data_IF_190584692217
#
_entry.id   IF_190584692217
#
_cell.length_a   1.000
_cell.length_b   1.000
_cell.length_c   1.000
_cell.angle_alpha   90.00
_cell.angle_beta   90.00
_cell.angle_gamma   90.00
#
_symmetry.space_group_name_H-M   'P 1'
#
loop_
_entity.id
_entity.type
_entity.pdbx_description
1 polymer ?
#
# COMPACT_ATOMS: atom_id res chain seq x y z
N UNK A 1 -2.48 -9.71 -16.45
CA UNK A 1 -2.19 -10.43 -14.97
C UNK A 1 -2.85 -10.10 -13.63
N UNK A 2 -4.09 -10.77 -12.75
CA UNK A 2 -4.69 -10.43 -12.14
C UNK A 2 -3.43 -9.69 -10.93
N UNK A 3 -4.08 -9.08 -10.19
CA UNK A 3 -3.47 -8.50 -8.94
C UNK A 3 -3.17 -9.67 -7.90
N UNK A 4 -2.49 -9.91 -7.16
CA UNK A 4 -2.60 -10.60 -5.96
C UNK A 4 -3.62 -9.95 -5.06
N UNK A 5 -4.47 -11.04 -4.43
CA UNK A 5 -5.47 -10.47 -3.25
C UNK A 5 -4.75 -10.55 -1.66
N UNK A 6 -4.86 -9.49 -0.51
CA UNK A 6 -4.51 -9.93 0.27
C UNK A 6 -5.30 -8.10 1.55
N UNK A 7 -5.94 -8.77 2.32
CA UNK A 7 -6.35 -7.74 3.58
C UNK A 7 -5.88 -7.63 4.58
N UNK A 8 -5.68 -5.78 4.82
CA UNK A 8 -4.44 -5.74 5.93
C UNK A 8 -6.02 -5.03 7.43
N UNK A 9 -5.14 -5.22 8.02
CA UNK A 9 -5.58 -4.74 9.64
C UNK A 9 -4.85 -3.54 9.80
N UNK A 10 -5.23 -2.12 10.04
CA UNK A 10 -5.19 -0.77 10.73
C UNK A 10 -5.34 -0.55 11.69
N UNK A 11 -4.62 -0.18 13.12
CA UNK A 11 -5.28 0.49 14.15
C UNK A 11 -5.42 1.75 13.85
N UNK A 12 -6.42 2.24 13.91
CA UNK A 12 -6.69 3.57 13.84
C UNK A 12 -5.92 4.47 14.97
N UNK A 13 -4.89 5.67 14.25
CA UNK A 13 -4.40 6.14 15.32
C UNK A 13 -2.99 5.51 15.52
N UNK A 14 -2.69 5.10 14.76
CA UNK A 14 -1.31 4.14 14.92
C UNK A 14 0.08 4.38 13.50
N UNK A 15 0.75 4.63 13.58
CA UNK A 15 1.81 5.30 12.94
C UNK A 15 2.56 3.85 12.35
N UNK A 16 2.15 2.50 12.50
CA UNK A 16 3.21 1.41 12.40
C UNK A 16 3.77 1.16 10.80
N UNK A 17 4.67 0.95 10.75
CA UNK A 17 5.26 0.98 9.51
C UNK A 17 4.74 -0.56 8.33
N UNK A 18 4.37 -0.34 7.04
CA UNK A 18 3.72 -1.53 6.26
C UNK A 18 4.70 -1.49 5.26
N UNK A 19 5.08 -2.95 5.07
CA UNK A 19 6.19 -3.03 4.11
C UNK A 19 5.42 -4.40 3.13
N UNK A 20 5.25 -3.44 1.73
CA UNK A 20 5.14 -4.24 0.41
C UNK A 20 6.26 -4.70 0.07
N UNK A 21 6.24 -6.53 0.03
CA UNK A 21 7.42 -6.87 -0.93
C UNK A 21 6.63 -7.89 -2.17
N UNK A 22 6.66 -7.37 -3.28
CA UNK A 22 6.26 -7.93 -4.29
C UNK A 22 7.55 -8.99 -5.07
N UNK A 23 7.48 -10.43 -4.70
CA UNK A 23 7.71 -11.13 -5.87
C UNK A 23 7.33 -12.22 -6.49
N UNK A 24 7.52 -12.63 -7.79
CA UNK A 24 6.97 -13.74 -8.59
C UNK A 24 7.97 -14.89 -8.46
N UNK A 25 7.06 -16.27 -8.34
CA UNK A 25 7.95 -17.26 -8.10
C UNK A 25 7.97 -17.70 -9.95
N UNK A 26 8.78 -17.99 -10.20
CA UNK A 26 8.55 -18.42 -12.27
C UNK A 26 9.74 -19.37 -11.52
N UNK A 27 9.51 -20.90 -12.55
CA UNK A 27 9.91 -21.85 -12.53
C UNK A 27 10.61 -22.70 -11.01
N UNK A 28 10.09 -21.97 -10.10
CA UNK A 28 10.48 -22.51 -8.46
C UNK A 28 11.80 -21.36 -8.21
N UNK A 29 11.59 -20.52 -9.12
CA UNK A 29 12.84 -19.00 -8.32
C UNK A 29 12.27 -18.18 -7.98
N UNK A 30 12.57 -17.40 -6.84
CA UNK A 30 11.50 -16.06 -6.74
C UNK A 30 12.04 -14.88 -6.93
N UNK A 31 11.46 -14.54 -7.73
CA UNK A 31 12.51 -13.05 -8.62
C UNK A 31 11.57 -11.72 -7.81
N UNK A 32 12.52 -10.93 -7.76
CA UNK A 32 11.99 -9.47 -7.01
C UNK A 32 11.25 -8.86 -8.30
N UNK A 33 10.55 -7.59 -8.18
CA UNK A 33 9.62 -7.14 -9.10
C UNK A 33 10.93 -5.73 -9.57
N UNK A 34 11.64 -6.31 -10.66
CA UNK A 34 12.72 -5.04 -10.77
C UNK A 34 12.66 -4.09 -11.97
N UNK A 35 13.27 -2.63 -11.94
CA UNK A 35 13.37 -1.81 -12.69
C UNK A 35 12.14 -1.32 -13.37
N UNK A 36 11.02 -0.95 -12.11
CA UNK A 36 9.96 0.17 -11.70
C UNK A 36 10.66 1.15 -11.38
N UNK A 37 10.00 2.21 -11.63
CA UNK A 37 10.37 3.67 -11.29
C UNK A 37 9.91 4.23 -10.07
N UNK A 38 8.21 4.08 -10.12
CA UNK A 38 7.49 4.44 -8.94
C UNK A 38 6.24 3.33 -8.48
N UNK A 39 6.58 3.68 -7.22
CA UNK A 39 5.45 2.86 -6.54
C UNK A 39 3.99 3.33 -6.30
N UNK A 40 2.74 3.43 -6.17
CA UNK A 40 1.71 4.21 -5.90
C UNK A 40 0.94 3.39 -5.31
N UNK A 41 0.51 3.49 -3.75
CA UNK A 41 -0.02 3.21 -2.66
C UNK A 41 -1.62 4.03 -3.03
N UNK A 42 -2.53 3.42 -3.71
CA UNK A 42 -3.83 4.17 -3.91
C UNK A 42 -5.24 3.22 -2.85
N UNK A 43 -5.45 3.56 -1.81
CA UNK A 43 -6.52 4.04 -0.84
C UNK A 43 -8.03 4.87 -0.33
N UNK A 44 -9.38 3.87 -1.45
CA UNK A 44 -9.83 4.50 -1.19
C UNK A 44 -10.99 4.33 -0.31
N UNK A 45 -11.56 5.10 0.93
CA UNK A 45 -12.30 5.33 1.77
C UNK A 45 -13.64 5.76 1.20
N UNK A 46 -14.98 5.89 1.93
CA UNK A 46 -16.00 6.45 1.41
C UNK A 46 -16.33 7.26 1.81
N UNK A 47 -15.23 8.01 2.12
CA UNK A 47 -14.82 9.66 2.53
C UNK A 47 -13.96 10.40 1.39
N UNK A 48 -12.92 9.57 1.25
CA UNK A 48 -11.58 10.13 0.48
C UNK A 48 -11.02 9.11 -0.13
N UNK A 49 -10.52 9.76 -1.12
CA UNK A 49 -8.93 8.71 -1.43
C UNK A 49 -7.97 9.40 -1.28
N UNK A 50 -7.04 8.25 -0.38
CA UNK A 50 -5.53 8.88 -0.17
C UNK A 50 -4.57 8.01 -1.09
N UNK A 51 -3.67 8.56 -1.80
CA UNK A 51 -2.90 8.55 -2.38
C UNK A 51 -1.32 8.47 -2.37
N UNK A 52 -0.20 7.72 -1.85
CA UNK A 52 0.91 7.69 -1.20
C UNK A 52 1.69 6.98 -2.26
N UNK A 53 3.14 7.85 -3.31
CA UNK A 53 4.25 7.70 -3.92
C UNK A 53 5.24 7.63 -3.30
N UNK A 54 6.46 7.08 -3.90
CA UNK A 54 8.01 7.02 -3.72
C UNK A 54 8.21 7.93 -4.44
N UNK A 55 7.29 9.45 -4.76
CA UNK A 55 8.35 10.48 -5.10
C UNK A 55 8.39 11.16 -3.97
N UNK A 56 9.20 12.47 -4.33
CA UNK A 56 9.64 13.82 -3.09
C UNK A 56 8.43 13.53 -2.04
N UNK A 57 8.22 13.43 -0.97
CA UNK A 57 7.13 13.64 -0.38
C UNK A 57 6.04 12.41 -0.24
N UNK A 58 6.03 11.59 -1.37
CA UNK A 58 4.87 10.69 -1.36
C UNK A 58 4.54 9.90 -0.59
N UNK A 59 5.88 9.63 0.94
CA UNK A 59 4.87 8.76 2.09
C UNK A 59 5.11 7.10 1.81
N UNK A 60 5.93 7.15 0.56
CA UNK A 60 6.18 5.48 0.53
C UNK A 60 7.96 5.65 0.40
N UNK A 61 8.79 4.71 0.78
CA UNK A 61 9.84 4.78 0.95
C UNK A 61 10.23 3.22 0.06
N UNK A 62 11.04 2.96 -1.39
CA UNK A 62 11.69 2.26 -1.90
C UNK A 62 12.74 1.75 -0.91
N UNK A 63 13.03 0.48 -0.48
CA UNK A 63 14.20 -0.15 0.01
C UNK A 63 15.21 -0.86 -0.93
N UNK A 64 16.10 -1.03 -0.46
CA UNK A 64 17.30 -1.25 -1.56
C UNK A 64 17.07 -2.88 -1.85
N UNK A 65 16.29 -3.50 -1.72
CA UNK A 65 15.98 -5.00 -1.44
C UNK A 65 14.88 -5.04 -2.25
N UNK A 66 14.17 -3.73 -3.00
CA UNK A 66 13.07 -3.35 -3.96
C UNK A 66 12.23 -3.75 -3.31
N UNK A 67 11.60 -3.61 -2.19
CA UNK A 67 10.74 -3.44 -0.99
C UNK A 67 10.04 -1.97 -0.86
N UNK A 68 8.64 -2.11 -0.84
CA UNK A 68 7.94 -0.05 -0.48
C UNK A 68 8.04 -0.35 0.68
N UNK A 69 7.64 0.57 1.62
CA UNK A 69 7.19 0.59 3.29
C UNK A 69 6.61 2.03 2.96
N UNK A 70 5.33 1.84 3.54
CA UNK A 70 4.68 2.57 3.60
C UNK A 70 4.74 3.12 4.98
N UNK A 71 4.97 4.59 5.29
CA UNK A 71 4.87 5.15 7.01
C UNK A 71 3.67 6.12 7.36
N UNK A 72 2.61 5.28 7.43
CA UNK A 72 1.34 6.51 7.38
C UNK A 72 1.13 7.14 8.41
N UNK A 73 0.51 8.49 8.38
CA UNK A 73 0.58 9.20 9.65
C UNK A 73 -0.88 8.66 10.52
N UNK A 74 -1.20 9.47 11.65
CA UNK A 74 -1.90 9.33 12.60
C UNK A 74 -3.09 9.77 11.58
N UNK A 75 -3.13 11.03 11.07
CA UNK A 75 -4.03 11.41 10.02
C UNK A 75 -4.36 10.36 8.82
N UNK A 76 -3.35 9.72 8.49
CA UNK A 76 -3.77 8.65 7.24
C UNK A 76 -4.54 7.52 8.10
N UNK A 77 -4.39 7.23 8.77
CA UNK A 77 -4.92 5.95 9.48
C UNK A 77 -6.27 6.08 10.62
N UNK A 78 -6.56 7.39 10.96
CA UNK A 78 -7.85 8.09 11.36
C UNK A 78 -8.74 8.23 10.61
N UNK A 79 -8.47 8.70 9.34
CA UNK A 79 -9.37 8.48 8.11
C UNK A 79 -9.68 7.62 7.69
N UNK A 80 -9.10 6.18 8.11
CA UNK A 80 -9.84 4.50 7.58
C UNK A 80 -10.65 4.71 8.19
N UNK A 81 -11.88 4.67 8.22
CA UNK A 81 -13.21 4.25 9.48
C UNK A 81 -12.89 2.79 9.58
N UNK A 82 -14.13 2.46 10.83
CA UNK A 82 -14.00 1.30 11.42
C UNK A 82 -14.66 0.52 10.78
N UNK A 83 -14.01 -1.00 10.90
CA UNK A 83 -14.69 -2.14 9.83
C UNK A 83 -14.14 -1.99 8.57
N UNK A 84 -14.25 -3.08 7.49
CA UNK A 84 -13.87 -3.14 6.23
C UNK A 84 -14.47 -2.24 5.06
N UNK A 85 -14.41 -1.27 5.23
CA UNK A 85 -14.61 -0.16 4.20
C UNK A 85 -14.09 0.55 3.56
N UNK A 86 -12.66 0.37 3.51
CA UNK A 86 -12.08 0.56 2.79
C UNK A 86 -11.18 -0.38 1.69
N UNK A 87 -11.10 -0.13 0.31
CA UNK A 87 -10.62 -0.77 -0.48
C UNK A 87 -9.00 0.10 -0.57
N UNK A 88 -7.74 -0.78 -1.31
CA UNK A 88 -6.28 -0.14 -1.24
C UNK A 88 -6.01 -1.48 -2.86
N UNK A 89 -5.38 -0.40 -4.15
CA UNK A 89 -4.25 -1.21 -4.61
C UNK A 89 -2.96 -0.80 -4.43
N UNK A 90 -2.31 -1.42 -4.56
CA UNK A 90 -0.53 -0.79 -4.84
C UNK A 90 -0.14 -1.18 -6.14
N UNK A 91 0.32 -0.46 -6.64
CA UNK A 91 0.91 -0.24 -8.17
C UNK A 91 2.17 -0.18 -8.07
N UNK A 92 2.95 -0.27 -9.60
CA UNK A 92 4.43 -0.30 -10.18
C UNK A 92 4.23 0.76 -11.29
N UNK A 93 5.17 1.54 -11.78
CA UNK A 93 5.03 2.01 -12.92
C UNK A 93 6.33 2.31 -13.31
N UNK A 94 6.49 2.19 -14.38
CA UNK A 94 7.95 2.12 -15.24
C UNK A 94 7.98 2.76 -16.06
N UNK A 95 9.46 3.58 -16.78
CA UNK A 95 9.65 4.43 -17.22
C UNK A 95 9.11 4.07 -18.81
N UNK A 96 8.85 3.31 -19.72
CA UNK A 96 8.28 2.82 -21.06
C UNK A 96 6.64 3.43 -20.55
N UNK A 97 6.24 3.78 -19.40
CA UNK A 97 4.84 4.28 -19.28
C UNK A 97 4.02 2.82 -18.90
N UNK A 98 4.45 1.75 -18.64
CA UNK A 98 3.62 0.15 -18.30
C UNK A 98 3.41 0.68 -16.93
N UNK A 99 2.36 0.10 -16.44
CA UNK A 99 1.52 0.14 -14.97
C UNK A 99 1.13 -1.19 -14.61
N UNK A 100 1.21 -2.07 -13.70
CA UNK A 100 0.83 -3.10 -12.97
C UNK A 100 0.44 -2.99 -11.72
N UNK A 101 -0.98 -3.04 -11.35
CA UNK A 101 -1.50 -3.38 -10.07
C UNK A 101 -0.89 -4.80 -9.49
N UNK A 102 -0.06 -4.81 -8.54
CA UNK A 102 0.65 -5.97 -8.14
C UNK A 102 -0.07 -7.08 -6.96
N UNK A 103 -0.82 -5.85 -5.75
CA UNK A 103 -1.60 -5.79 -4.89
C UNK A 103 -3.05 -5.54 -4.10
N UNK A 104 -4.08 -5.83 -4.36
CA UNK A 104 -5.21 -5.38 -4.26
C UNK A 104 -5.76 -5.71 -3.10
N UNK A 105 -6.97 -5.25 -2.02
CA UNK A 105 -7.57 -5.73 -1.22
C UNK A 105 -8.68 -5.02 -0.51
N UNK A 106 -8.69 -5.50 0.91
CA UNK A 106 -9.60 -4.25 1.67
C UNK A 106 -8.86 -4.22 3.08
N UNK A 107 -8.56 -3.45 3.56
CA UNK A 107 -8.28 -2.29 4.80
C UNK A 107 -9.39 -2.72 5.94
N UNK A 108 -8.99 -3.21 7.08
CA UNK A 108 -10.11 -2.96 7.96
C UNK A 108 -9.74 -2.30 9.24
N UNK A 109 -10.21 -1.33 8.97
CA UNK A 109 -9.62 0.00 10.41
C UNK A 109 -10.33 -0.95 11.56
N UNK A 110 -9.38 -0.73 12.68
CA UNK A 110 -9.62 -1.49 14.07
C UNK A 110 -9.38 -0.25 14.84
N UNK A 111 -10.25 -0.12 16.60
CA UNK A 111 -10.37 0.45 17.45
C UNK A 111 -10.61 1.98 17.20
N UNK A 112 -10.44 3.09 17.58
CA UNK A 112 -10.76 4.56 17.60
C UNK A 112 -12.22 4.84 18.63
N UNK A 113 -12.15 4.41 19.30
CA UNK A 113 -13.40 4.70 20.78
C UNK A 113 -12.85 5.62 21.57
N UNK A 114 -11.59 6.15 21.57
CA UNK A 114 -10.90 7.19 22.38
C UNK A 114 -10.80 8.66 22.05
N UNK A 115 -12.33 9.23 21.91
CA UNK A 115 -13.09 10.29 22.07
C UNK A 115 -11.62 11.13 22.93
N UNK A 116 -10.14 11.26 22.22
CA UNK A 116 -9.58 12.83 23.04
C UNK A 116 -10.26 13.76 23.11
#
# INVERSE_FOLDING_TARGET
MRPATFNLEIVRGNSRPMTFRVAVTQNGATQTWSGWERAVLTIQTPKAVIRKTTDAEGGLTQQEDGAVTWLPTVEDTRSIPSGRLTSYEFELQWASGEQRTLLAGMITGIGGINSD
#
